data_IF_395676396312
#
_entry.id   IF_395676396312
#
_cell.length_a   1.000
_cell.length_b   1.000
_cell.length_c   1.000
_cell.angle_alpha   90.00
_cell.angle_beta   90.00
_cell.angle_gamma   90.00
#
_symmetry.space_group_name_H-M   'P 1'
#
loop_
_entity.id
_entity.type
_entity.pdbx_description
1 polymer ?
#
# COMPACT_ATOMS: atom_id res chain seq x y z
N UNK A 1 3.09 28.03 -65.47
CA UNK A 1 3.34 27.97 -63.82
C UNK A 1 2.40 27.28 -63.02
N UNK A 2 1.12 26.63 -63.43
CA UNK A 2 0.25 25.80 -62.98
C UNK A 2 0.96 24.47 -62.31
N UNK A 3 2.15 24.20 -63.03
CA UNK A 3 2.29 22.63 -62.20
C UNK A 3 3.43 23.28 -61.24
N UNK A 4 4.00 24.31 -60.83
CA UNK A 4 4.48 24.78 -59.39
C UNK A 4 3.84 24.78 -58.80
N UNK A 5 2.66 25.35 -58.72
CA UNK A 5 1.61 25.72 -57.80
C UNK A 5 1.22 24.08 -57.16
N UNK A 6 0.61 23.32 -58.33
CA UNK A 6 -0.11 21.92 -57.71
C UNK A 6 1.20 21.33 -56.75
N UNK A 7 2.32 21.07 -57.42
CA UNK A 7 3.29 20.43 -56.24
C UNK A 7 3.70 21.23 -55.01
N UNK A 8 3.63 22.70 -55.08
CA UNK A 8 3.56 23.37 -54.03
C UNK A 8 2.43 23.02 -52.69
N UNK A 9 1.34 22.92 -53.19
CA UNK A 9 0.46 22.59 -52.86
C UNK A 9 -0.07 20.97 -52.14
N UNK A 10 0.42 20.17 -53.38
CA UNK A 10 0.70 18.66 -52.26
C UNK A 10 1.87 18.66 -51.49
N UNK A 11 2.62 19.32 -51.67
CA UNK A 11 3.63 19.70 -50.05
C UNK A 11 3.25 19.85 -48.79
N UNK A 12 2.50 20.84 -48.84
CA UNK A 12 1.93 21.65 -47.93
C UNK A 12 0.96 21.26 -47.41
N UNK A 13 0.05 19.99 -47.83
CA UNK A 13 -0.79 19.04 -47.34
C UNK A 13 -0.39 17.64 -46.81
N UNK A 14 1.11 17.34 -47.28
CA UNK A 14 1.82 16.46 -47.13
C UNK A 14 1.99 16.79 -45.57
N UNK A 15 2.79 18.18 -45.90
CA UNK A 15 3.45 18.62 -44.29
C UNK A 15 2.17 19.10 -43.29
N UNK A 16 1.09 19.21 -43.55
CA UNK A 16 -0.06 19.49 -42.48
C UNK A 16 -0.34 17.82 -41.57
N UNK A 17 -0.46 17.06 -42.81
CA UNK A 17 -1.15 16.03 -42.61
C UNK A 17 0.09 14.96 -41.36
N UNK A 18 1.76 15.26 -42.12
CA UNK A 18 2.82 14.60 -41.04
C UNK A 18 3.02 15.68 -40.16
N UNK A 19 2.62 16.64 -39.91
CA UNK A 19 2.64 17.94 -38.28
C UNK A 19 1.33 17.11 -37.19
N UNK A 20 0.24 17.08 -37.85
CA UNK A 20 -0.53 16.38 -36.99
C UNK A 20 -0.30 15.01 -36.54
N UNK A 21 -0.13 14.01 -37.59
CA UNK A 21 0.55 13.10 -37.43
C UNK A 21 1.55 12.94 -35.94
N UNK A 22 2.83 13.86 -36.11
CA UNK A 22 3.65 13.75 -35.04
C UNK A 22 3.29 14.83 -33.86
N UNK A 23 2.00 15.48 -34.21
CA UNK A 23 1.62 16.01 -32.79
C UNK A 23 0.90 14.70 -31.82
N UNK A 24 0.09 14.06 -32.39
CA UNK A 24 -0.61 13.03 -32.11
C UNK A 24 0.27 12.04 -31.86
N UNK A 25 1.49 11.67 -31.84
CA UNK A 25 2.24 10.68 -31.42
C UNK A 25 2.98 11.31 -30.13
N UNK A 26 3.50 12.45 -30.35
CA UNK A 26 4.29 12.92 -29.15
C UNK A 26 3.57 13.27 -28.10
N UNK A 27 2.17 13.83 -28.13
CA UNK A 27 1.16 13.85 -26.79
C UNK A 27 0.77 12.38 -26.66
N UNK A 28 0.61 11.44 -27.27
CA UNK A 28 0.55 10.19 -26.45
C UNK A 28 1.64 9.43 -25.86
N UNK A 29 3.32 9.60 -26.25
CA UNK A 29 4.39 9.04 -25.95
C UNK A 29 4.54 10.05 -24.23
N UNK A 30 3.97 11.47 -24.43
CA UNK A 30 4.00 11.87 -23.12
C UNK A 30 3.11 11.48 -21.79
N UNK A 31 1.53 11.41 -22.40
CA UNK A 31 0.88 10.55 -21.50
C UNK A 31 1.04 9.26 -21.22
N UNK A 32 2.37 8.15 -21.84
CA UNK A 32 2.48 7.20 -21.47
C UNK A 32 3.77 7.54 -20.70
N UNK A 33 4.50 8.40 -20.87
CA UNK A 33 5.30 8.54 -19.91
C UNK A 33 4.85 9.06 -18.44
N UNK A 34 3.85 9.70 -18.60
CA UNK A 34 3.13 10.39 -17.52
C UNK A 34 2.33 9.39 -16.35
N UNK A 35 2.01 8.44 -17.20
CA UNK A 35 1.01 7.40 -16.39
C UNK A 35 1.83 5.99 -15.75
N UNK A 36 3.62 6.05 -16.20
CA UNK A 36 4.34 5.05 -15.76
C UNK A 36 4.92 5.99 -14.96
N UNK A 37 5.03 7.40 -14.43
CA UNK A 37 5.43 7.81 -13.31
C UNK A 37 4.99 7.36 -11.83
N UNK A 38 5.81 6.88 -11.33
CA UNK A 38 5.49 6.07 -9.33
C UNK A 38 4.65 7.10 -9.05
N UNK A 39 4.74 8.23 -8.71
CA UNK A 39 4.16 9.55 -8.05
C UNK A 39 2.21 9.46 -8.33
N UNK A 40 2.10 9.32 -10.00
CA UNK A 40 0.52 9.43 -10.27
C UNK A 40 0.25 8.26 -9.55
N UNK A 41 0.83 6.56 -9.97
CA UNK A 41 -0.09 5.76 -9.62
C UNK A 41 0.32 6.01 -8.19
N UNK A 42 0.77 6.31 -7.07
CA UNK A 42 0.71 6.19 -6.13
C UNK A 42 -0.39 7.10 -5.76
N UNK A 43 -0.59 8.12 -6.28
CA UNK A 43 -2.06 9.04 -5.83
C UNK A 43 -3.14 8.46 -6.29
N UNK A 44 -3.02 7.80 -7.85
CA UNK A 44 -4.04 6.86 -8.21
C UNK A 44 -4.73 5.44 -7.60
N UNK A 45 -3.54 4.88 -6.75
CA UNK A 45 -4.35 3.60 -5.66
C UNK A 45 -4.74 4.65 -4.90
N UNK A 46 -4.09 5.58 -4.02
CA UNK A 46 -4.99 6.41 -2.99
C UNK A 46 -6.20 6.67 -3.00
N UNK A 47 -6.28 7.15 -4.58
CA UNK A 47 -7.71 7.81 -4.63
C UNK A 47 -8.91 6.97 -4.95
N UNK A 48 -8.39 5.62 -5.56
CA UNK A 48 -8.77 4.94 -5.54
C UNK A 48 -9.61 3.80 -4.50
N UNK A 49 -8.56 3.74 -3.27
CA UNK A 49 -8.93 3.35 -1.67
C UNK A 49 -9.88 4.03 -1.11
N UNK A 50 -9.81 5.41 -1.57
CA UNK A 50 -10.75 6.48 -0.64
C UNK A 50 -12.32 5.98 -0.97
N UNK A 51 -12.37 5.72 -2.71
CA UNK A 51 -13.45 5.97 -3.63
C UNK A 51 -13.78 4.47 -3.17
N UNK A 52 -12.80 3.22 -2.70
CA UNK A 52 -13.76 1.96 -2.59
C UNK A 52 -13.82 1.60 -1.37
N UNK A 53 -13.52 2.29 -0.12
CA UNK A 53 -13.30 2.42 1.04
C UNK A 53 -12.10 1.35 1.43
N UNK A 54 -11.32 0.70 0.17
CA UNK A 54 -10.19 -0.21 0.41
C UNK A 54 -9.21 0.01 1.21
N UNK A 55 -8.80 -1.12 2.11
CA UNK A 55 -7.43 -0.81 3.42
C UNK A 55 -6.28 0.12 2.44
N UNK A 56 -6.28 0.92 3.01
CA UNK A 56 -4.66 1.06 2.32
C UNK A 56 -3.43 0.65 3.05
N UNK A 57 -2.75 0.10 2.73
CA UNK A 57 -1.18 -0.58 3.39
C UNK A 57 -0.51 0.62 4.26
N UNK A 58 -0.38 0.01 5.08
CA UNK A 58 0.76 0.62 6.25
C UNK A 58 -0.30 1.55 7.76
N UNK A 59 -1.89 0.86 7.29
CA UNK A 59 -2.29 1.43 8.37
C UNK A 59 -2.67 1.18 9.58
N UNK A 60 -2.54 -0.16 9.80
CA UNK A 60 -2.69 -1.68 10.33
C UNK A 60 -1.61 -1.92 11.00
N UNK A 61 -1.76 -2.34 12.33
CA UNK A 61 -0.43 -2.91 12.85
C UNK A 61 -0.59 -3.96 13.75
N UNK A 62 -0.68 -5.00 13.44
CA UNK A 62 -0.50 -6.04 14.64
C UNK A 62 0.58 -6.56 15.41
N UNK A 63 0.77 -6.53 16.91
CA UNK A 63 1.49 -6.94 17.60
C UNK A 63 1.41 -7.95 18.33
N UNK A 64 2.27 -9.25 18.11
CA UNK A 64 2.15 -10.65 18.82
C UNK A 64 3.36 -10.26 20.29
N UNK A 65 2.68 -10.71 21.51
CA UNK A 65 3.26 -10.74 22.57
C UNK A 65 3.03 -11.89 23.42
N UNK A 66 4.18 -12.93 24.10
CA UNK A 66 4.22 -13.95 24.73
C UNK A 66 3.86 -13.70 26.17
N UNK A 67 3.23 -14.05 27.02
CA UNK A 67 3.10 -13.91 28.71
C UNK A 67 3.45 -15.26 29.43
N UNK A 68 3.68 -14.86 30.25
CA UNK A 68 4.27 -16.19 31.26
C UNK A 68 2.52 -16.90 31.95
N UNK A 69 1.98 -15.98 31.61
CA UNK A 69 0.16 -16.18 32.46
C UNK A 69 -1.10 -15.38 31.60
N UNK A 70 -1.68 -15.96 31.74
CA UNK A 70 -3.24 -15.80 31.21
C UNK A 70 -3.68 -14.37 32.02
N UNK A 71 -3.70 -14.47 33.26
CA UNK A 71 -3.89 -13.04 34.23
C UNK A 71 -3.00 -11.95 34.07
N UNK A 72 -1.72 -12.27 33.77
CA UNK A 72 -0.58 -11.16 33.22
C UNK A 72 -1.32 -10.39 31.43
N UNK A 73 -2.04 -11.64 30.69
CA UNK A 73 -2.35 -10.90 29.27
C UNK A 73 -3.78 -10.39 29.21
N UNK A 74 -4.46 -10.86 30.22
CA UNK A 74 -5.80 -9.85 30.20
C UNK A 74 -5.38 -8.89 31.17
N UNK A 75 -4.55 -8.67 31.56
CA UNK A 75 -4.45 -7.10 32.43
C UNK A 75 -3.70 -6.60 31.66
N UNK A 76 -2.42 -6.70 30.75
CA UNK A 76 -1.69 -5.78 29.90
C UNK A 76 -3.54 -5.15 28.35
N UNK A 77 -3.86 -6.65 28.23
CA UNK A 77 -5.02 -6.07 27.21
C UNK A 77 -6.10 -5.36 27.57
N UNK A 78 -6.76 -5.46 28.83
CA UNK A 78 -7.15 -4.73 29.50
C UNK A 78 -6.94 -3.34 29.45
N UNK A 79 -5.64 -2.73 29.57
CA UNK A 79 -4.73 -1.46 30.16
C UNK A 79 -4.63 -0.94 28.36
N UNK A 80 -4.25 -1.78 27.52
CA UNK A 80 -4.15 -1.20 26.16
C UNK A 80 -5.66 -1.02 25.49
N UNK A 81 -6.57 -1.71 26.06
CA UNK A 81 -8.16 -1.38 25.43
C UNK A 81 -8.56 -0.07 26.23
N UNK A 82 -8.72 0.25 27.70
CA UNK A 82 -8.84 0.92 28.18
C UNK A 82 -8.43 2.29 27.68
N UNK A 83 -6.98 2.55 27.58
CA UNK A 83 -6.29 3.43 27.04
C UNK A 83 -6.57 4.21 25.19
N UNK A 84 -7.51 2.86 24.89
CA UNK A 84 -7.97 2.93 23.88
C UNK A 84 -6.87 3.22 22.48
N UNK A 85 -5.73 2.47 22.35
CA UNK A 85 -4.67 1.99 21.98
C UNK A 85 -4.83 1.07 21.18
N UNK A 86 -5.62 0.01 21.73
CA UNK A 86 -6.16 -1.11 20.28
C UNK A 86 -7.22 -1.27 19.65
N UNK A 87 -7.51 -1.50 18.64
CA UNK A 87 -8.70 -2.05 18.46
C UNK A 87 -9.14 -3.06 18.82
N UNK A 88 -8.72 -4.04 19.10
CA UNK A 88 -9.05 -5.30 19.87
C UNK A 88 -7.18 -6.03 20.07
N UNK A 89 -8.13 -7.36 20.77
CA UNK A 89 -7.03 -7.95 21.80
C UNK A 89 -7.63 -9.81 21.46
N UNK A 90 -6.62 -10.71 20.95
CA UNK A 90 -6.77 -11.69 21.58
C UNK A 90 -6.44 -12.06 22.35
N UNK A 91 -6.25 -13.29 23.11
CA UNK A 91 -5.65 -13.84 24.23
C UNK A 91 -5.88 -15.44 23.55
N UNK A 92 -4.59 -16.04 23.45
CA UNK A 92 -4.80 -17.46 23.42
C UNK A 92 -4.03 -18.38 24.35
N UNK A 93 -4.83 -18.78 25.45
CA UNK A 93 -4.30 -19.57 26.66
C UNK A 93 -3.95 -20.88 26.38
N UNK A 94 -2.34 -21.43 26.92
CA UNK A 94 -1.79 -22.55 27.90
C UNK A 94 -1.17 -23.07 26.10
N UNK A 95 -0.65 -21.71 25.25
CA UNK A 95 0.01 -22.24 24.20
C UNK A 95 1.77 -23.05 24.69
N UNK A 96 2.14 -23.80 23.49
CA UNK A 96 3.46 -24.25 23.92
C UNK A 96 4.48 -23.43 22.68
N UNK A 97 5.63 -22.99 23.28
CA UNK A 97 6.42 -22.15 22.69
C UNK A 97 7.75 -22.95 23.31
N UNK A 98 8.04 -22.91 21.78
CA UNK A 98 9.84 -24.21 21.40
C UNK A 98 11.07 -22.80 21.40
N UNK A 99 12.08 -22.88 22.05
CA UNK A 99 13.25 -22.24 21.96
C UNK A 99 14.22 -22.28 22.03
N UNK A 100 15.68 -21.70 22.06
CA UNK A 100 16.71 -22.26 21.98
C UNK A 100 17.68 -21.71 23.22
N UNK A 101 17.73 -22.37 24.65
CA UNK A 101 18.68 -22.07 25.63
C UNK A 101 19.61 -22.28 25.77
N UNK A 102 20.88 -22.05 26.10
CA UNK A 102 22.16 -22.71 26.41
C UNK A 102 22.57 -24.22 25.36
N UNK A 103 22.18 -23.98 24.41
CA UNK A 103 22.43 -25.17 22.94
C UNK A 103 21.35 -25.88 23.11
N UNK A 104 20.69 -25.88 23.80
CA UNK A 104 19.21 -26.84 23.91
C UNK A 104 17.98 -26.30 23.82
N UNK A 105 16.98 -27.30 23.37
CA UNK A 105 15.54 -26.86 22.38
C UNK A 105 14.94 -26.79 23.98
N UNK A 106 14.66 -25.97 24.43
CA UNK A 106 13.59 -25.71 26.14
C UNK A 106 11.55 -25.78 25.28
N UNK A 107 11.02 -26.31 25.82
CA UNK A 107 9.61 -25.83 25.58
C UNK A 107 9.49 -25.49 27.22
N UNK A 108 8.36 -24.23 26.51
CA UNK A 108 7.85 -23.47 27.74
C UNK A 108 5.87 -23.40 27.54
N UNK A 109 5.24 -23.69 28.54
CA UNK A 109 3.79 -22.91 28.46
C UNK A 109 3.66 -21.37 28.80
N UNK A 110 3.35 -20.63 27.57
CA UNK A 110 2.84 -19.49 27.45
C UNK A 110 1.84 -19.02 26.97
N UNK A 111 1.05 -17.87 27.14
CA UNK A 111 0.04 -17.53 26.88
C UNK A 111 0.54 -16.24 25.72
N UNK A 112 -0.39 -16.67 24.53
CA UNK A 112 -0.15 -15.45 23.46
C UNK A 112 -1.45 -14.63 23.43
N UNK A 113 -0.78 -13.24 23.36
CA UNK A 113 -1.96 -12.55 23.08
C UNK A 113 -1.53 -11.76 21.53
N UNK A 114 -2.52 -11.06 20.67
CA UNK A 114 -2.37 -10.87 19.63
C UNK A 114 -3.07 -9.33 19.56
N UNK A 115 -2.40 -8.11 19.14
CA UNK A 115 -3.37 -6.72 19.77
C UNK A 115 -3.28 -6.50 18.16
N UNK A 116 -4.56 -5.68 17.88
CA UNK A 116 -4.28 -4.87 16.71
C UNK A 116 -4.53 -3.35 16.94
N UNK A 117 -3.95 -2.47 16.21
CA UNK A 117 -3.62 -0.89 15.91
C UNK A 117 -4.43 -0.78 14.81
N UNK A 118 -5.00 0.23 14.81
CA UNK A 118 -5.71 1.19 13.83
C UNK A 118 -4.78 2.56 13.74
N UNK A 119 -4.28 2.56 12.80
CA UNK A 119 -3.16 3.59 12.93
C UNK A 119 -4.00 5.63 13.17
N UNK A 120 -4.52 5.34 12.97
CA UNK A 120 -6.06 6.33 13.01
C UNK A 120 -5.86 6.88 14.61
N UNK A 121 -5.34 5.89 15.59
CA UNK A 121 -5.68 5.77 16.80
C UNK A 121 -4.28 6.07 17.43
N UNK A 122 -2.85 6.03 16.67
CA UNK A 122 -1.56 6.52 16.91
C UNK A 122 -1.38 7.89 16.11
N UNK A 123 -2.24 9.03 16.84
CA UNK A 123 -1.70 10.64 16.27
C UNK A 123 -2.52 11.47 17.63
#
# INVERSE_FOLDING_TARGET
MAAKRIHRCHREAFLNSAFRSVLLITSLFLVLTVSVYPGLRSLAVQLHAVLTGSYTPGHHSVLIINSPSEQIAKDIGRAVMEKRLAAGVNIFPKTSTMYYWKGEIQDATETLILITFISALII
#
